data_IF_851799605439
#
_entry.id   IF_851799605439
#
_cell.length_a   1.000
_cell.length_b   1.000
_cell.length_c   1.000
_cell.angle_alpha   90.00
_cell.angle_beta   90.00
_cell.angle_gamma   90.00
#
_symmetry.space_group_name_H-M   'P 1'
#
loop_
_entity.id
_entity.type
_entity.pdbx_description
1 polymer ?
#
# COMPACT_ATOMS: atom_id res chain seq x y z
N UNK A 1 11.42 27.06 9.97
CA UNK A 1 10.11 27.17 9.27
C UNK A 1 8.35 26.74 9.32
N UNK A 2 7.81 27.03 10.92
CA UNK A 2 6.34 25.93 10.43
C UNK A 2 5.74 26.90 9.45
N UNK A 3 5.36 26.15 8.11
CA UNK A 3 4.71 25.81 7.71
C UNK A 3 2.91 26.94 8.03
N UNK A 4 2.90 27.93 8.03
CA UNK A 4 1.32 28.14 8.03
C UNK A 4 0.30 28.26 6.86
N UNK A 5 -0.36 27.07 6.02
CA UNK A 5 -1.13 27.19 5.23
C UNK A 5 -2.04 28.45 5.25
N UNK A 6 -2.56 28.90 6.30
CA UNK A 6 -3.55 30.14 6.20
C UNK A 6 -2.67 31.72 6.42
N UNK A 7 -1.68 31.79 6.54
CA UNK A 7 -1.22 32.86 6.47
C UNK A 7 -1.06 34.35 4.88
N UNK A 8 -1.49 32.98 3.96
CA UNK A 8 -2.17 33.76 2.56
C UNK A 8 -3.35 33.80 2.45
N UNK A 9 -4.45 33.51 3.15
CA UNK A 9 -5.71 33.95 3.10
C UNK A 9 -6.33 35.53 2.91
N UNK A 10 -7.17 35.92 1.86
CA UNK A 10 -7.23 36.95 2.28
C UNK A 10 -8.37 37.21 3.55
N UNK A 11 -8.83 38.65 4.33
CA UNK A 11 -9.09 38.61 5.36
C UNK A 11 -10.52 38.65 5.32
N UNK A 12 -11.13 38.59 6.35
CA UNK A 12 -12.53 38.82 6.15
C UNK A 12 -13.15 40.07 5.60
N UNK A 13 -12.03 40.99 5.90
CA UNK A 13 -12.56 42.68 5.18
C UNK A 13 -12.75 42.92 3.86
N UNK A 14 -11.62 41.76 3.70
CA UNK A 14 -11.05 42.44 1.94
C UNK A 14 -11.93 41.22 1.29
N UNK A 15 -12.53 39.88 1.87
CA UNK A 15 -13.79 39.43 0.83
C UNK A 15 -15.08 40.08 1.00
N UNK A 16 -15.36 40.90 1.77
CA UNK A 16 -16.59 41.52 1.89
C UNK A 16 -16.30 42.79 0.89
N UNK A 17 -15.16 43.20 0.98
CA UNK A 17 -14.99 44.53 0.03
C UNK A 17 -15.35 44.17 -1.22
N UNK A 18 -14.92 42.66 -1.65
CA UNK A 18 -14.84 42.14 -2.98
C UNK A 18 -16.43 41.88 -3.77
N UNK A 19 -17.58 42.35 -2.93
CA UNK A 19 -18.54 41.38 -2.91
C UNK A 19 -18.72 40.09 -3.07
N UNK A 20 -17.33 39.29 -2.79
CA UNK A 20 -17.34 37.76 -3.01
C UNK A 20 -17.87 37.06 -2.41
N UNK A 21 -18.89 37.70 -0.83
CA UNK A 21 -18.93 36.68 0.55
C UNK A 21 -19.99 35.58 0.35
N UNK A 22 -21.18 36.25 -0.65
CA UNK A 22 -22.19 35.50 -0.65
C UNK A 22 -21.54 34.05 -1.45
N UNK A 23 -20.86 34.24 -2.28
CA UNK A 23 -19.91 32.91 -3.30
C UNK A 23 -19.01 32.08 -2.67
N UNK A 24 -18.56 33.03 -1.67
CA UNK A 24 -17.55 32.11 -0.41
C UNK A 24 -18.51 31.38 0.72
N UNK A 25 -19.93 32.01 0.60
CA UNK A 25 -20.68 31.25 2.26
C UNK A 25 -21.31 30.34 1.52
N UNK A 26 -21.43 29.97 -0.64
CA UNK A 26 -22.04 29.38 -0.96
C UNK A 26 -21.42 28.00 -1.35
N UNK A 27 -19.61 28.30 -1.21
CA UNK A 27 -18.89 27.37 -1.66
C UNK A 27 -18.58 26.55 -0.07
N UNK A 28 -18.76 27.19 0.85
CA UNK A 28 -17.85 26.69 2.38
C UNK A 28 -19.31 25.72 2.62
N UNK A 29 -20.22 26.21 2.38
CA UNK A 29 -21.79 25.30 2.83
C UNK A 29 -22.05 24.15 1.77
N UNK A 30 -21.49 24.13 0.78
CA UNK A 30 -21.24 22.97 -0.58
C UNK A 30 -19.70 21.98 -0.45
N UNK A 31 -18.98 22.78 0.30
CA UNK A 31 -17.57 21.88 0.78
C UNK A 31 -18.36 21.23 2.25
N UNK A 32 -18.65 22.29 3.26
CA UNK A 32 -19.24 21.41 3.77
C UNK A 32 -20.56 19.78 4.34
N UNK A 33 -21.30 20.18 2.83
CA UNK A 33 -22.28 19.54 2.29
C UNK A 33 -21.36 17.91 1.92
N UNK A 34 -20.70 18.27 0.97
CA UNK A 34 -19.44 17.30 0.68
C UNK A 34 -18.84 16.55 1.52
N UNK A 35 -18.54 17.18 2.59
CA UNK A 35 -17.49 16.69 3.51
C UNK A 35 -18.32 15.59 4.67
N UNK A 36 -19.33 16.40 4.54
CA UNK A 36 -20.57 15.50 5.68
C UNK A 36 -21.39 14.08 4.88
N UNK A 37 -21.34 14.52 3.45
CA UNK A 37 -21.49 13.26 3.01
C UNK A 37 -20.60 12.25 2.79
N UNK A 38 -19.17 12.49 2.66
CA UNK A 38 -17.68 11.90 2.57
C UNK A 38 -17.46 11.14 3.86
N UNK A 39 -18.15 11.69 4.91
CA UNK A 39 -17.73 11.31 6.27
C UNK A 39 -18.90 10.35 6.49
N UNK A 40 -20.04 10.53 6.28
CA UNK A 40 -21.30 9.44 6.22
C UNK A 40 -20.62 8.46 5.50
N UNK A 41 -20.30 8.47 4.02
CA UNK A 41 -19.46 7.19 3.39
C UNK A 41 -18.59 6.61 4.09
N UNK A 42 -17.64 7.35 4.23
CA UNK A 42 -16.10 7.18 5.15
C UNK A 42 -16.62 6.23 6.20
N UNK A 43 -17.81 6.80 7.06
CA UNK A 43 -18.90 6.58 8.70
C UNK A 43 -18.93 5.09 8.52
N UNK A 44 -19.75 5.15 7.32
CA UNK A 44 -20.53 3.44 6.84
C UNK A 44 -19.38 2.62 6.57
N UNK A 45 -18.11 2.89 6.06
CA UNK A 45 -17.29 1.74 5.65
C UNK A 45 -16.46 1.57 7.43
N UNK A 46 -16.57 2.78 7.90
CA UNK A 46 -15.40 2.39 9.12
C UNK A 46 -16.45 1.21 9.82
N UNK A 47 -17.76 1.62 10.48
CA UNK A 47 -18.56 0.53 10.66
C UNK A 47 -18.67 -1.05 10.20
N UNK A 48 -18.69 -0.88 9.14
CA UNK A 48 -18.99 -2.10 8.18
C UNK A 48 -17.55 -3.01 8.45
N UNK A 49 -16.95 -1.94 8.35
CA UNK A 49 -15.14 -2.92 8.73
C UNK A 49 -15.05 -3.26 10.27
N UNK A 50 -15.54 -2.48 10.66
CA UNK A 50 -15.97 -2.58 12.79
C UNK A 50 -16.55 -4.29 13.02
N UNK A 51 -18.10 -4.48 11.83
CA UNK A 51 -18.78 -5.46 12.00
C UNK A 51 -17.87 -6.68 11.54
N UNK A 52 -17.37 -6.26 10.47
CA UNK A 52 -16.60 -7.31 9.65
C UNK A 52 -15.05 -8.21 10.53
N UNK A 53 -14.85 -6.84 11.26
CA UNK A 53 -13.51 -6.93 11.94
C UNK A 53 -14.21 -8.09 13.29
N UNK A 54 -15.47 -7.45 13.96
CA UNK A 54 -15.85 -8.76 15.13
C UNK A 54 -16.16 -10.13 14.85
N UNK A 55 -16.86 -9.88 13.15
CA UNK A 55 -17.12 -11.37 12.76
C UNK A 55 -16.16 -11.73 12.35
N UNK A 56 -14.77 -11.72 12.08
CA UNK A 56 -13.27 -12.30 11.91
C UNK A 56 -13.18 -12.66 13.51
N UNK A 57 -12.71 -11.29 14.46
CA UNK A 57 -12.36 -11.75 15.92
C UNK A 57 -13.17 -13.18 16.31
N UNK A 58 -14.49 -13.35 16.23
CA UNK A 58 -14.85 -15.03 16.62
C UNK A 58 -15.23 -15.89 15.57
N UNK A 59 -14.35 -15.69 14.47
CA UNK A 59 -13.53 -17.46 13.32
C UNK A 59 -12.34 -17.28 14.01
N UNK A 60 -11.77 -16.12 14.40
CA UNK A 60 -10.05 -16.48 15.11
C UNK A 60 -10.51 -17.11 16.35
N UNK A 61 -11.54 -17.38 17.15
CA UNK A 61 -11.67 -18.21 18.38
C UNK A 61 -11.62 -19.09 17.70
N UNK A 62 -10.67 -20.02 17.71
CA UNK A 62 -10.83 -21.26 18.00
C UNK A 62 -11.00 -22.29 19.37
N UNK A 63 -11.42 -23.33 19.07
CA UNK A 63 -11.57 -24.14 20.31
C UNK A 63 -10.32 -24.19 21.02
N UNK A 64 -10.38 -24.40 22.32
CA UNK A 64 -8.96 -24.76 23.11
C UNK A 64 -8.59 -26.22 22.38
N UNK A 65 -7.53 -25.91 21.87
CA UNK A 65 -6.84 -27.03 21.17
C UNK A 65 -7.02 -28.43 21.90
N UNK A 66 -7.19 -29.49 22.30
CA UNK A 66 -7.68 -30.90 22.88
C UNK A 66 -5.97 -31.52 22.26
N UNK A 67 -5.40 -31.80 23.12
CA UNK A 67 -4.21 -32.70 23.19
C UNK A 67 -4.20 -34.11 21.73
N UNK A 68 -5.46 -34.12 20.75
CA UNK A 68 -5.52 -34.83 19.74
C UNK A 68 -5.38 -33.55 18.40
N UNK A 69 -5.54 -32.67 18.65
CA UNK A 69 -5.85 -31.82 17.31
C UNK A 69 -4.09 -31.73 16.62
N UNK A 70 -3.35 -32.02 17.51
CA UNK A 70 -2.11 -31.81 16.76
C UNK A 70 -1.65 -33.09 16.18
N UNK A 71 -2.19 -33.80 15.76
CA UNK A 71 -2.04 -34.92 14.77
C UNK A 71 -2.34 -34.34 12.88
N UNK A 72 -1.37 -34.17 12.21
CA UNK A 72 -0.89 -34.07 10.45
C UNK A 72 -2.04 -32.77 10.32
N UNK A 73 -1.48 -31.29 10.29
CA UNK A 73 -2.23 -30.54 9.41
C UNK A 73 -1.37 -30.54 7.98
N UNK A 74 -1.86 -30.85 6.70
CA UNK A 74 -1.26 -31.14 6.19
C UNK A 74 -0.77 -29.93 5.84
N UNK A 75 0.97 -29.67 4.79
CA UNK A 75 1.32 -28.76 4.23
C UNK A 75 0.99 -27.85 3.49
N UNK A 76 -0.24 -27.06 3.42
CA UNK A 76 -1.00 -26.20 2.59
C UNK A 76 -0.26 -25.21 1.44
N UNK A 77 1.03 -25.28 2.00
CA UNK A 77 1.69 -24.15 1.05
C UNK A 77 3.31 -24.87 0.60
N UNK A 78 3.30 -26.40 0.81
CA UNK A 78 4.59 -27.11 0.41
C UNK A 78 4.85 -27.02 -1.01
N UNK A 79 3.80 -26.83 -1.86
CA UNK A 79 3.67 -26.40 -3.25
C UNK A 79 3.81 -25.20 -3.68
N UNK A 80 3.43 -24.11 -2.77
CA UNK A 80 3.79 -22.70 -3.08
C UNK A 80 5.85 -22.31 -2.87
N UNK A 81 6.15 -23.04 -1.50
CA UNK A 81 7.46 -23.41 -1.02
C UNK A 81 8.59 -24.16 -2.18
N UNK A 82 7.77 -24.81 -2.84
CA UNK A 82 8.51 -25.72 -4.00
C UNK A 82 9.16 -24.88 -5.06
N UNK A 83 7.82 -23.49 -5.27
CA UNK A 83 7.56 -23.16 -6.77
C UNK A 83 8.63 -22.16 -5.95
N UNK A 84 8.35 -21.26 -5.06
CA UNK A 84 9.33 -20.16 -4.35
C UNK A 84 10.85 -20.82 -5.15
N UNK A 85 11.53 -22.20 -4.63
CA UNK A 85 12.94 -22.68 -4.79
C UNK A 85 12.81 -22.72 -6.22
N UNK A 86 11.76 -23.37 -6.92
CA UNK A 86 12.36 -23.51 -8.38
C UNK A 86 12.82 -21.95 -9.21
N UNK A 87 11.84 -21.15 -8.77
CA UNK A 87 11.89 -19.51 -9.35
C UNK A 87 13.39 -19.72 -8.72
N UNK A 88 13.75 -19.20 -7.47
CA UNK A 88 15.23 -18.83 -7.20
C UNK A 88 16.12 -19.92 -7.93
N UNK A 89 16.26 -20.71 -7.78
CA UNK A 89 17.13 -21.58 -8.74
C UNK A 89 17.19 -21.25 -10.32
N UNK A 90 15.85 -20.87 -10.70
CA UNK A 90 16.62 -20.09 -12.25
C UNK A 90 17.08 -18.57 -12.23
N UNK A 91 16.53 -17.69 -11.13
CA UNK A 91 17.67 -16.91 -11.47
C UNK A 91 18.73 -16.72 -10.71
N UNK A 92 19.42 -17.84 -10.39
CA UNK A 92 20.51 -17.93 -9.79
C UNK A 92 21.57 -18.43 -10.76
N UNK A 93 20.90 -19.38 -11.46
CA UNK A 93 21.34 -19.57 -12.78
C UNK A 93 21.74 -18.78 -14.26
N UNK A 94 20.46 -17.80 -14.30
CA UNK A 94 20.88 -16.64 -15.23
C UNK A 94 21.79 -15.59 -14.59
N UNK A 95 22.23 -15.58 -13.28
CA UNK A 95 23.15 -14.37 -12.68
C UNK A 95 24.51 -15.39 -13.31
N UNK A 96 24.67 -16.82 -12.87
CA UNK A 96 26.20 -17.49 -12.94
C UNK A 96 26.07 -16.78 -14.25
N UNK A 97 25.26 -17.17 -15.68
CA UNK A 97 25.37 -17.26 -17.01
C UNK A 97 25.82 -15.65 -17.60
N UNK A 98 25.36 -14.73 -17.13
CA UNK A 98 25.47 -13.09 -17.09
C UNK A 98 26.93 -13.17 -16.71
N UNK A 99 27.32 -13.82 -15.46
CA UNK A 99 28.68 -13.32 -15.34
C UNK A 99 29.65 -13.94 -15.62
N UNK A 100 28.84 -14.96 -16.75
CA UNK A 100 30.31 -15.84 -17.17
C UNK A 100 30.02 -15.62 -18.80
N UNK A 101 29.23 -14.71 -19.21
CA UNK A 101 29.18 -13.98 -20.58
C UNK A 101 29.75 -12.12 -19.89
N UNK A 102 29.92 -11.69 -19.56
CA UNK A 102 30.38 -10.93 -19.37
C UNK A 102 32.37 -10.97 -18.80
N UNK A 103 32.68 -12.31 -18.13
CA UNK A 103 34.24 -12.07 -18.48
C UNK A 103 34.65 -12.59 -19.64
N UNK A 104 33.58 -13.70 -20.50
CA UNK A 104 34.11 -14.18 -21.65
C UNK A 104 34.34 -12.14 -22.58
N UNK A 105 33.14 -11.51 -22.43
CA UNK A 105 33.27 -10.58 -23.08
C UNK A 105 34.70 -9.72 -22.93
N UNK A 106 34.86 -9.63 -21.42
CA UNK A 106 36.24 -8.58 -20.95
C UNK A 106 37.44 -9.30 -21.87
N UNK A 107 37.53 -10.56 -21.37
CA UNK A 107 38.72 -11.16 -22.33
C UNK A 107 38.83 -11.09 -23.87
N UNK A 108 37.96 -10.81 -24.68
CA UNK A 108 37.53 -10.78 -25.71
C UNK A 108 37.81 -9.38 -25.92
N UNK A 109 37.40 -8.16 -25.39
CA UNK A 109 37.88 -6.74 -25.41
C UNK A 109 39.19 -6.73 -24.79
N UNK A 110 39.82 -7.13 -24.17
CA UNK A 110 40.98 -7.14 -23.77
C UNK A 110 41.92 -7.56 -25.38
N UNK A 111 41.94 -8.58 -25.79
CA UNK A 111 42.49 -9.01 -26.69
C UNK A 111 42.35 -7.82 -27.84
N UNK A 112 41.45 -7.50 -27.93
CA UNK A 112 40.83 -6.47 -29.30
C UNK A 112 41.86 -5.13 -28.92
N UNK A 113 41.81 -5.12 -28.01
CA UNK A 113 41.68 -3.53 -27.59
C UNK A 113 43.07 -3.41 -26.76
N UNK A 114 43.99 -4.40 -26.17
CA UNK A 114 44.93 -4.31 -25.22
C UNK A 114 46.48 -4.09 -26.05
N UNK A 115 46.49 -3.98 -27.37
CA UNK A 115 47.60 -3.63 -27.88
C UNK A 115 47.88 -2.32 -28.11
#
# INVERSE_FOLDING_TARGET
MTFDPYESLPSRDDIKKSGAEDWITDAFKKQKKEQEALLAALGGETDTLKKKQKGLEGLLELPPLTPEDEEYTPDIFAAERKNAEKKKNALSGLVGDLEESRAAEKEMLKNLFGN
#
